data_IF_871246824049
#
_entry.id   IF_871246824049
#
_cell.length_a   1.000
_cell.length_b   1.000
_cell.length_c   1.000
_cell.angle_alpha   90.00
_cell.angle_beta   90.00
_cell.angle_gamma   90.00
#
_symmetry.space_group_name_H-M   'P 1'
#
loop_
_entity.id
_entity.type
_entity.pdbx_description
1 polymer ?
#
# COMPACT_ATOMS: atom_id res chain seq x y z
N UNK A 1 -47.22 57.78 2.26
CA UNK A 1 -48.28 57.20 1.90
C UNK A 1 -47.62 55.52 1.31
N UNK A 2 -47.18 54.48 1.91
CA UNK A 2 -47.03 53.33 1.57
C UNK A 2 -45.45 52.99 1.14
N UNK A 3 -44.75 52.21 1.40
CA UNK A 3 -43.89 50.85 1.37
C UNK A 3 -42.53 51.03 0.52
N UNK A 4 -41.52 50.49 0.63
CA UNK A 4 -41.39 49.02 1.36
C UNK A 4 -39.48 49.60 2.27
N UNK A 5 -39.19 48.76 3.00
CA UNK A 5 -38.12 48.02 2.90
C UNK A 5 -37.72 47.40 2.10
N UNK A 6 -36.50 46.64 1.57
CA UNK A 6 -36.16 45.05 1.80
C UNK A 6 -34.48 45.21 1.64
N UNK A 7 -33.87 44.79 2.69
CA UNK A 7 -32.59 44.04 3.25
C UNK A 7 -32.31 43.07 1.51
N UNK A 8 -31.32 43.11 1.14
CA UNK A 8 -30.52 42.14 0.52
C UNK A 8 -29.42 41.51 1.04
N UNK A 9 -29.08 41.22 2.21
CA UNK A 9 -27.58 40.92 2.75
C UNK A 9 -27.27 39.58 2.04
N UNK A 10 -26.81 39.87 0.43
CA UNK A 10 -26.08 38.60 0.16
C UNK A 10 -25.30 37.44 0.66
N UNK A 11 -25.49 36.63 1.61
CA UNK A 11 -24.77 35.46 2.28
C UNK A 11 -23.92 34.76 1.30
N UNK A 12 -22.96 35.55 1.00
CA UNK A 12 -21.62 34.34 0.04
C UNK A 12 -21.86 33.21 0.90
N UNK A 13 -22.24 32.22 1.36
CA UNK A 13 -22.27 30.72 1.32
C UNK A 13 -20.99 30.38 0.63
N UNK A 14 -19.37 30.44 0.83
CA UNK A 14 -18.40 29.55 0.30
C UNK A 14 -18.68 27.84 0.28
N UNK A 15 -19.28 27.50 0.30
CA UNK A 15 -18.93 26.01 0.26
C UNK A 15 -17.95 25.57 -0.42
N UNK A 16 -16.95 25.35 0.26
CA UNK A 16 -15.76 24.32 0.19
C UNK A 16 -16.40 23.24 -0.01
N UNK A 17 -16.50 22.55 -1.16
CA UNK A 17 -16.59 21.07 -1.43
C UNK A 17 -15.03 20.95 -1.53
N UNK A 18 -14.21 20.71 -0.51
CA UNK A 18 -13.11 19.82 -0.26
C UNK A 18 -13.00 18.69 -1.30
N UNK A 19 -12.73 18.82 -2.14
CA UNK A 19 -12.10 17.89 -3.39
C UNK A 19 -10.95 17.08 -2.09
N UNK A 20 -11.44 15.49 -1.44
CA UNK A 20 -10.76 14.76 -1.13
C UNK A 20 -9.99 14.10 -2.51
N UNK A 21 -8.96 14.54 -2.43
CA UNK A 21 -8.24 13.71 -3.64
C UNK A 21 -7.83 12.68 -2.90
N UNK A 22 -7.76 11.40 -3.40
CA UNK A 22 -7.75 9.98 -3.08
C UNK A 22 -6.08 10.10 -4.05
N UNK A 23 -5.10 10.65 -2.90
CA UNK A 23 -3.70 10.31 -3.09
C UNK A 23 -3.38 8.65 -3.35
N UNK A 24 -2.91 8.71 -4.85
CA UNK A 24 -2.13 6.95 -4.76
C UNK A 24 -1.39 7.02 -3.90
N UNK A 25 -1.16 5.99 -3.17
CA UNK A 25 0.46 5.06 -2.66
C UNK A 25 1.38 5.81 -3.27
N UNK A 26 2.42 6.37 -2.71
CA UNK A 26 3.84 6.29 -3.71
C UNK A 26 4.25 5.46 -3.41
N UNK A 27 4.30 4.34 -4.06
CA UNK A 27 5.67 2.94 -4.47
C UNK A 27 6.51 3.19 -4.26
N UNK A 28 7.78 2.96 -3.76
CA UNK A 28 9.17 2.96 -3.27
C UNK A 28 9.55 1.63 -3.78
N UNK A 29 10.73 1.72 -5.34
CA UNK A 29 11.09 0.09 -5.40
C UNK A 29 12.19 0.09 -4.17
N UNK A 30 12.14 -1.09 -4.20
CA UNK A 30 13.70 -1.83 -2.97
C UNK A 30 14.26 -2.90 -3.50
N UNK A 31 13.67 -3.62 -4.16
CA UNK A 31 14.59 -4.60 -4.61
C UNK A 31 13.96 -5.30 -5.93
N UNK A 32 14.75 -6.54 -7.01
CA UNK A 32 14.24 -7.41 -7.68
C UNK A 32 14.89 -8.60 -7.47
N UNK A 33 14.05 -9.84 -7.99
CA UNK A 33 14.69 -11.15 -7.84
C UNK A 33 15.13 -11.67 -8.68
N UNK A 34 15.78 -12.87 -9.56
CA UNK A 34 16.70 -13.69 -10.36
C UNK A 34 15.48 -13.81 -11.67
N UNK A 35 14.29 -13.74 -11.27
CA UNK A 35 12.87 -13.88 -12.31
C UNK A 35 12.56 -13.02 -12.88
N UNK A 36 13.34 -11.41 -12.61
CA UNK A 36 13.00 -10.30 -13.16
C UNK A 36 11.36 -9.64 -12.15
N UNK A 37 10.95 -10.36 -11.26
CA UNK A 37 9.88 -9.61 -10.21
C UNK A 37 10.51 -8.33 -9.55
N UNK A 38 9.59 -7.36 -9.60
CA UNK A 38 9.99 -5.89 -8.75
C UNK A 38 9.34 -6.07 -7.83
N UNK A 39 9.93 -5.26 -6.56
CA UNK A 39 9.26 -5.28 -4.94
C UNK A 39 9.52 -4.18 -4.73
N UNK A 40 8.13 -3.45 -4.58
CA UNK A 40 7.89 -2.24 -3.79
C UNK A 40 7.00 -1.90 -2.47
N UNK A 41 7.53 -0.73 -2.12
CA UNK A 41 6.92 -0.83 -0.52
C UNK A 41 5.93 0.37 -0.58
N UNK A 42 4.82 0.88 0.07
CA UNK A 42 3.94 1.91 0.28
C UNK A 42 4.95 3.12 1.45
N UNK A 43 5.82 3.33 1.47
CA UNK A 43 6.59 3.64 1.94
C UNK A 43 6.26 5.36 2.86
N UNK A 44 5.10 6.15 2.54
CA UNK A 44 4.73 7.09 2.81
C UNK A 44 3.36 6.32 3.83
N UNK A 45 2.82 5.27 3.63
CA UNK A 45 1.55 4.66 4.51
C UNK A 45 1.86 3.82 5.45
N UNK A 46 3.21 3.45 5.27
CA UNK A 46 3.99 1.97 6.24
C UNK A 46 4.22 3.24 7.71
N UNK A 47 3.65 2.29 9.04
CA UNK A 47 3.08 2.60 10.72
C UNK A 47 3.97 1.06 10.98
N UNK A 48 3.99 1.73 12.01
CA UNK A 48 5.01 0.77 13.02
C UNK A 48 3.89 0.93 14.94
N UNK A 49 4.42 -0.55 15.29
CA UNK A 49 3.79 -0.90 16.68
C UNK A 49 5.33 -2.01 17.34
N UNK A 50 5.87 -1.33 18.20
CA UNK A 50 6.69 -1.87 18.76
C UNK A 50 8.38 -1.98 18.00
N UNK A 51 8.24 -3.42 17.84
CA UNK A 51 9.21 -3.92 16.44
C UNK A 51 8.16 -4.50 14.93
N UNK A 52 7.38 -4.61 15.03
CA UNK A 52 5.94 -4.62 13.97
C UNK A 52 6.04 -3.58 13.03
N UNK A 53 6.59 -3.43 11.76
CA UNK A 53 6.21 -2.29 10.52
C UNK A 53 4.98 -3.12 10.01
N UNK A 54 3.87 -2.52 9.53
CA UNK A 54 2.85 -2.62 8.78
C UNK A 54 2.83 -1.57 7.28
N UNK A 55 3.04 -2.83 6.45
CA UNK A 55 3.15 -1.52 5.01
C UNK A 55 2.55 -2.57 3.73
N UNK A 56 2.00 -1.93 2.90
CA UNK A 56 1.67 -2.05 1.73
C UNK A 56 2.60 -2.88 1.00
N UNK A 57 2.93 -3.23 0.28
CA UNK A 57 3.41 -4.06 -0.87
C UNK A 57 2.98 -4.14 -2.36
N UNK A 58 3.58 -3.87 -3.14
CA UNK A 58 3.48 -4.11 -4.51
C UNK A 58 4.26 -5.05 -5.23
N UNK A 59 4.20 -6.73 -5.56
CA UNK A 59 5.06 -6.94 -6.07
C UNK A 59 4.61 -7.25 -7.66
N UNK A 60 4.97 -6.85 -8.76
CA UNK A 60 5.30 -6.56 -10.19
C UNK A 60 5.95 -8.28 -10.76
N UNK A 61 5.01 -9.21 -11.80
CA UNK A 61 5.75 -9.84 -11.81
C UNK A 61 6.11 -9.86 -13.59
N UNK A 62 7.04 -10.66 -13.60
CA UNK A 62 8.07 -11.18 -14.79
C UNK A 62 6.97 -11.34 -15.75
N UNK A 63 6.06 -12.21 -15.29
CA UNK A 63 5.59 -12.87 -15.97
C UNK A 63 3.85 -13.57 -15.18
N UNK A 64 3.00 -13.45 -16.12
CA UNK A 64 1.25 -13.69 -15.17
C UNK A 64 1.38 -15.23 -14.32
N UNK A 65 1.00 -15.28 -13.13
CA UNK A 65 1.04 -15.93 -12.32
C UNK A 65 -0.11 -17.17 -13.12
N UNK A 66 -0.69 -18.25 -12.90
CA UNK A 66 -2.23 -18.94 -12.79
C UNK A 66 -3.27 -19.16 -12.76
N UNK A 67 -3.02 -17.77 -11.72
CA UNK A 67 -4.70 -16.80 -11.58
C UNK A 67 -4.52 -15.74 -12.98
N UNK A 68 -3.54 -15.56 -13.17
CA UNK A 68 -3.65 -14.58 -14.66
C UNK A 68 -2.77 -13.17 -14.25
N UNK A 69 -2.86 -13.34 -12.56
CA UNK A 69 -2.40 -11.56 -12.42
C UNK A 69 -0.89 -11.27 -12.67
N UNK A 70 -0.70 -9.93 -13.04
CA UNK A 70 0.77 -9.44 -13.32
C UNK A 70 1.28 -8.84 -12.19
N UNK A 71 0.49 -8.19 -11.31
CA UNK A 71 0.42 -7.76 -10.13
C UNK A 71 0.06 -8.14 -8.81
N UNK A 72 0.76 -8.23 -7.72
CA UNK A 72 0.78 -8.82 -6.31
C UNK A 72 0.11 -7.62 -5.47
N UNK A 73 -0.86 -7.05 -4.83
CA UNK A 73 -0.81 -6.20 -3.52
C UNK A 73 -1.15 -7.03 -2.68
N UNK A 74 -0.37 -6.64 -1.36
CA UNK A 74 -0.20 -7.50 -0.21
C UNK A 74 -0.03 -6.80 1.11
N UNK A 75 -0.57 -6.50 1.93
CA UNK A 75 -0.27 -5.89 3.07
C UNK A 75 0.15 -7.01 4.03
N UNK A 76 1.62 -6.30 3.99
CA UNK A 76 2.69 -7.72 4.91
C UNK A 76 2.89 -6.69 6.09
N UNK A 77 3.07 -7.76 7.72
CA UNK A 77 3.71 -7.19 8.44
C UNK A 77 5.57 -7.60 8.82
N UNK A 78 6.14 -6.46 8.94
CA UNK A 78 7.83 -7.40 9.15
C UNK A 78 8.22 -7.37 10.88
N UNK A 79 8.73 -8.17 11.31
CA UNK A 79 9.22 -8.13 12.68
C UNK A 79 10.69 -7.79 12.56
N UNK A 80 10.76 -6.44 12.59
CA UNK A 80 12.13 -5.86 12.66
C UNK A 80 12.99 -6.60 13.56
N UNK A 81 12.83 -7.50 14.69
CA UNK A 81 13.37 -7.82 16.34
C UNK A 81 13.87 -8.75 15.73
N UNK A 82 12.20 -10.34 14.68
CA UNK A 82 13.12 -11.59 14.36
C UNK A 82 13.40 -11.62 13.01
N UNK A 83 13.34 -10.40 12.43
CA UNK A 83 13.47 -10.89 11.04
C UNK A 83 12.39 -11.69 10.12
N UNK A 84 11.38 -11.61 10.06
CA UNK A 84 10.19 -12.63 9.76
C UNK A 84 9.38 -11.34 9.20
N UNK A 85 8.75 -12.38 8.43
CA UNK A 85 7.25 -11.35 8.01
C UNK A 85 6.06 -12.34 7.59
N UNK A 86 4.96 -11.71 7.44
CA UNK A 86 3.82 -12.51 7.61
C UNK A 86 2.62 -11.88 6.74
N UNK A 87 1.93 -12.56 5.43
CA UNK A 87 1.08 -11.57 4.92
C UNK A 87 -0.34 -11.55 5.85
N UNK A 88 -0.82 -10.50 5.51
CA UNK A 88 -2.66 -10.39 5.90
C UNK A 88 -3.21 -9.99 5.27
N UNK A 89 -3.21 -10.08 4.08
CA UNK A 89 -4.32 -9.59 2.71
C UNK A 89 -3.32 -9.65 1.60
N UNK A 90 -4.19 -10.01 0.45
CA UNK A 90 -3.74 -10.24 -0.76
C UNK A 90 -4.68 -9.76 -1.33
N UNK A 91 -4.03 -8.98 -3.13
CA UNK A 91 -5.11 -8.59 -4.23
C UNK A 91 -4.33 -8.96 -4.92
N UNK A 92 -5.10 -9.42 -6.27
CA UNK A 92 -4.13 -9.76 -7.40
C UNK A 92 -4.78 -9.01 -8.78
N UNK A 93 -3.89 -9.04 -9.46
CA UNK A 93 -4.28 -7.53 -10.55
C UNK A 93 -3.86 -8.34 -11.91
N UNK A 94 -4.36 -8.09 -13.23
CA UNK A 94 -4.25 -8.65 -13.86
C UNK A 94 -3.30 -8.07 -14.79
N UNK A 95 -2.50 -6.55 -14.64
CA UNK A 95 -1.56 -5.64 -15.30
C UNK A 95 -0.57 -5.17 -13.85
N UNK A 96 0.39 -4.93 -14.84
CA UNK A 96 1.89 -4.08 -13.53
C UNK A 96 0.68 -3.10 -12.97
N UNK A 97 1.56 -2.61 -11.85
CA UNK A 97 1.31 -1.31 -11.14
C UNK A 97 -0.52 -1.22 -10.61
N UNK A 98 -0.95 -2.80 -10.59
CA UNK A 98 -1.98 -2.57 -9.96
C UNK A 98 -3.36 -2.38 -10.91
N UNK A 99 -3.25 -2.52 -12.58
CA UNK A 99 -3.99 -1.94 -13.28
C UNK A 99 -4.69 -3.29 -13.79
N UNK A 100 -6.09 -2.71 -14.14
CA UNK A 100 -6.98 -3.54 -14.84
C UNK A 100 -8.27 -3.93 -13.32
N UNK A 101 -8.95 -4.85 -13.92
CA UNK A 101 -10.07 -5.08 -12.36
C UNK A 101 -9.73 -6.04 -11.89
N UNK A 102 -9.65 -6.08 -10.42
CA UNK A 102 -9.01 -6.76 -9.42
C UNK A 102 -9.67 -8.42 -9.88
N UNK A 103 -9.06 -9.04 -10.10
CA UNK A 103 -9.10 -10.78 -10.16
C UNK A 103 -9.69 -11.32 -9.32
N UNK A 104 -8.87 -11.14 -7.85
CA UNK A 104 -9.20 -11.53 -6.74
C UNK A 104 -9.11 -10.73 -5.60
N UNK A 105 -9.54 -10.51 -4.15
CA UNK A 105 -8.82 -9.84 -3.02
C UNK A 105 -9.39 -10.53 -1.52
N UNK A 106 -8.57 -10.87 -0.70
CA UNK A 106 -8.89 -11.17 0.64
C UNK A 106 -7.82 -11.35 1.59
N UNK A 107 -8.32 -11.58 2.87
CA UNK A 107 -7.77 -12.06 4.08
C UNK A 107 -7.20 -13.11 4.12
N UNK A 108 -5.62 -13.24 4.20
CA UNK A 108 -5.18 -14.30 4.67
C UNK A 108 -5.52 -14.63 5.78
N UNK A 109 -6.51 -16.01 5.80
CA UNK A 109 -7.01 -17.56 6.76
C UNK A 109 -6.57 -16.89 8.17
N UNK A 110 -5.15 -17.55 7.88
CA UNK A 110 -4.21 -17.94 9.13
C UNK A 110 -2.95 -17.54 8.93
N UNK A 111 -2.42 -16.17 8.65
CA UNK A 111 -1.23 -15.60 8.65
C UNK A 111 -0.05 -16.20 9.71
N UNK A 112 0.64 -17.17 8.58
CA UNK A 112 1.88 -17.64 9.54
C UNK A 112 3.39 -16.60 9.51
N UNK A 113 3.90 -16.57 10.17
CA UNK A 113 5.10 -16.03 10.45
C UNK A 113 6.60 -16.53 9.73
N UNK A 114 7.15 -16.11 8.68
CA UNK A 114 8.41 -16.47 7.92
C UNK A 114 9.79 -16.14 8.29
N UNK A 115 10.33 -16.77 9.05
CA UNK A 115 11.72 -16.06 8.83
C UNK A 115 12.28 -15.87 7.58
N UNK A 116 12.98 -14.65 7.04
CA UNK A 116 13.73 -14.17 6.29
C UNK A 116 15.02 -15.45 5.84
N UNK A 117 15.85 -15.67 4.91
CA UNK A 117 16.50 -15.92 5.04
C UNK A 117 17.99 -15.01 4.48
N UNK A 118 18.97 -15.00 4.90
CA UNK A 118 19.95 -13.70 4.40
C UNK A 118 20.10 -13.27 3.13
N UNK A 119 19.49 -12.10 2.59
CA UNK A 119 20.13 -12.19 1.44
C UNK A 119 19.28 -12.13 0.67
N UNK A 120 17.91 -12.69 0.79
CA UNK A 120 16.88 -13.09 -0.23
C UNK A 120 15.96 -11.85 -0.03
N UNK A 121 14.64 -11.76 -1.02
CA UNK A 121 14.27 -10.80 -1.07
C UNK A 121 13.31 -10.33 0.25
N UNK A 122 12.41 -11.24 0.88
CA UNK A 122 12.16 -10.52 1.69
C UNK A 122 13.22 -10.13 3.11
N UNK A 123 14.40 -10.37 3.37
CA UNK A 123 15.45 -10.16 3.95
C UNK A 123 15.65 -8.32 3.49
N UNK A 124 16.26 -7.98 2.81
CA UNK A 124 15.79 -7.21 1.66
C UNK A 124 14.43 -5.78 2.29
N UNK A 125 13.55 -6.41 1.76
CA UNK A 125 12.29 -5.51 1.95
C UNK A 125 12.12 -5.49 3.68
N UNK A 126 12.41 -6.59 4.26
CA UNK A 126 12.64 -5.78 5.91
C UNK A 126 13.41 -5.02 6.33
N UNK A 127 14.78 -5.08 5.80
CA UNK A 127 16.11 -4.36 5.90
C UNK A 127 15.66 -3.01 5.48
N UNK A 128 15.13 -2.99 4.61
CA UNK A 128 14.91 -1.71 3.98
C UNK A 128 13.98 -0.96 5.19
N UNK A 129 12.61 -1.51 5.12
CA UNK A 129 11.16 -0.91 6.27
C UNK A 129 11.65 -0.36 7.56
N UNK A 130 12.73 -1.68 7.78
CA UNK A 130 13.53 -1.31 9.04
C UNK A 130 13.75 -0.40 9.72
N UNK A 131 15.00 -0.12 8.88
CA UNK A 131 16.14 0.89 8.87
C UNK A 131 15.09 1.89 8.06
N UNK A 132 14.29 2.12 7.73
CA UNK A 132 13.48 3.53 7.32
C UNK A 132 12.44 4.28 8.39
N UNK A 133 11.29 3.73 9.34
CA UNK A 133 10.92 3.92 10.05
C UNK A 133 11.03 3.56 11.79
N UNK A 134 12.92 2.64 11.68
CA UNK A 134 12.59 2.16 12.95
C UNK A 134 13.66 3.15 13.90
N UNK A 135 14.34 4.25 13.12
CA UNK A 135 15.28 5.88 13.49
C UNK A 135 14.58 6.21 15.01
#
# INVERSE_FOLDING_TARGET
MFISNHRIIALFTFCFAGIMSAQAAVMSPVTSDAQGNHYLLDTEGMTRKGYLVYVWQLQNLAQRNEQGALSIRTQVEFDCRFRQSRVMWITLYPEADEGGAVISSGMVSNPQWIPAQPGDVTDELIDYACRRIMR
#
